data_IF_405983810836
#
_entry.id   IF_405983810836
#
_cell.length_a   1.000
_cell.length_b   1.000
_cell.length_c   1.000
_cell.angle_alpha   90.00
_cell.angle_beta   90.00
_cell.angle_gamma   90.00
#
_symmetry.space_group_name_H-M   'P 1'
#
loop_
_entity.id
_entity.type
_entity.pdbx_description
1 polymer ?
#
# COMPACT_ATOMS: atom_id res chain seq x y z
N UNK A 1 16.56 -14.52 13.57
CA UNK A 1 16.79 -15.98 12.72
C UNK A 1 16.00 -16.27 11.58
N UNK A 2 17.09 -16.18 10.46
CA UNK A 2 16.36 -16.69 9.12
C UNK A 2 16.80 -18.14 8.80
N UNK A 3 16.49 -18.95 8.04
CA UNK A 3 16.99 -20.43 7.51
C UNK A 3 16.61 -20.22 6.17
N UNK A 4 17.47 -20.54 5.30
CA UNK A 4 17.12 -20.76 3.62
C UNK A 4 16.95 -22.22 3.61
N UNK A 5 15.81 -22.71 2.97
CA UNK A 5 15.82 -24.38 2.78
C UNK A 5 15.11 -24.13 1.15
N UNK A 6 15.95 -25.57 0.22
CA UNK A 6 15.35 -25.67 -0.77
C UNK A 6 14.77 -27.04 -0.91
N UNK A 7 13.08 -27.10 -1.40
CA UNK A 7 12.77 -28.03 -1.50
C UNK A 7 12.33 -29.10 -2.65
N UNK A 8 12.56 -29.96 -3.03
CA UNK A 8 12.83 -30.56 -4.83
C UNK A 8 11.58 -31.51 -4.49
N UNK A 9 10.65 -31.74 -5.67
CA UNK A 9 9.71 -32.72 -5.39
C UNK A 9 9.11 -32.74 -6.47
N UNK A 10 8.34 -33.69 -7.07
CA UNK A 10 7.08 -33.41 -8.11
C UNK A 10 5.58 -33.53 -7.15
N UNK A 11 5.09 -32.54 -8.08
CA UNK A 11 3.98 -31.97 -7.51
C UNK A 11 2.75 -32.85 -6.99
N UNK A 12 1.94 -33.40 -6.47
CA UNK A 12 0.71 -33.70 -6.42
C UNK A 12 -0.65 -33.82 -5.08
N UNK A 13 -1.90 -33.80 -5.28
CA UNK A 13 -2.72 -33.39 -4.55
C UNK A 13 -2.59 -34.53 -2.78
N UNK A 14 -3.11 -33.87 -1.68
CA UNK A 14 -3.53 -35.07 -0.52
C UNK A 14 -3.78 -33.79 0.24
N UNK A 15 -4.98 -34.24 1.16
CA UNK A 15 -5.70 -33.93 1.88
C UNK A 15 -5.27 -33.35 3.32
N UNK A 16 -4.32 -33.16 3.78
CA UNK A 16 -3.73 -33.50 5.27
C UNK A 16 -2.40 -32.48 4.68
N UNK A 17 -2.09 -31.00 4.90
CA UNK A 17 -0.98 -30.52 5.23
C UNK A 17 -0.06 -30.85 5.42
N UNK A 18 0.88 -31.54 5.38
CA UNK A 18 2.10 -31.53 6.06
C UNK A 18 2.86 -30.21 6.59
N UNK A 19 3.74 -30.35 7.90
CA UNK A 19 4.20 -29.17 8.47
C UNK A 19 5.87 -29.53 8.74
N UNK A 20 6.40 -28.71 8.72
CA UNK A 20 8.00 -28.38 8.67
C UNK A 20 8.27 -27.44 9.30
N UNK A 21 8.90 -28.19 11.21
CA UNK A 21 8.80 -26.70 11.52
C UNK A 21 10.41 -26.58 12.21
N UNK A 22 10.98 -25.64 11.97
CA UNK A 22 12.58 -25.74 12.29
C UNK A 22 12.91 -24.49 12.87
N UNK A 23 13.61 -25.01 14.48
CA UNK A 23 13.73 -23.76 15.41
C UNK A 23 15.38 -24.01 15.78
N UNK A 24 16.23 -23.09 16.30
CA UNK A 24 17.40 -22.45 16.36
C UNK A 24 17.36 -24.05 17.86
N UNK A 25 18.73 -24.36 18.08
CA UNK A 25 19.37 -25.12 19.01
C UNK A 25 19.06 -24.25 20.11
N UNK A 26 18.88 -24.31 20.94
CA UNK A 26 18.78 -23.40 22.06
C UNK A 26 20.09 -23.51 22.99
N UNK A 27 20.65 -23.86 22.77
CA UNK A 27 21.99 -24.41 23.77
C UNK A 27 23.71 -24.82 22.85
N UNK A 28 23.47 -24.41 21.57
CA UNK A 28 25.00 -24.70 21.11
C UNK A 28 25.30 -23.07 20.49
N UNK A 29 26.85 -22.82 20.26
CA UNK A 29 27.43 -22.15 19.97
C UNK A 29 27.87 -22.61 18.16
N UNK A 30 27.34 -23.48 18.45
CA UNK A 30 27.63 -24.08 16.40
C UNK A 30 26.65 -23.79 15.45
N UNK A 31 25.53 -22.87 16.21
CA UNK A 31 24.56 -22.54 15.15
C UNK A 31 23.92 -23.97 14.61
N UNK A 32 23.24 -24.66 15.33
CA UNK A 32 22.95 -26.01 14.88
C UNK A 32 21.65 -25.70 14.76
N UNK A 33 20.31 -26.52 13.74
CA UNK A 33 18.91 -26.18 13.81
C UNK A 33 18.26 -27.33 14.42
N UNK A 34 17.38 -27.12 15.19
CA UNK A 34 16.49 -28.64 15.37
C UNK A 34 15.18 -29.26 14.41
N UNK A 35 14.76 -29.89 13.58
CA UNK A 35 13.89 -30.00 12.51
C UNK A 35 12.65 -30.64 13.50
N UNK A 36 11.63 -30.75 12.86
CA UNK A 36 10.20 -31.46 13.52
C UNK A 36 9.20 -31.18 12.15
N UNK A 37 8.90 -32.76 11.86
CA UNK A 37 8.04 -32.97 10.73
C UNK A 37 6.69 -33.51 11.28
N UNK A 38 5.26 -33.11 10.98
CA UNK A 38 3.86 -33.67 11.37
C UNK A 38 3.08 -33.35 10.62
N UNK A 39 2.19 -34.36 10.63
CA UNK A 39 1.13 -34.31 9.53
C UNK A 39 -0.09 -34.65 10.70
N UNK A 40 -1.14 -33.33 10.52
CA UNK A 40 -2.37 -33.63 11.44
C UNK A 40 -1.99 -33.64 12.97
N UNK A 41 -1.12 -32.98 13.28
CA UNK A 41 -0.89 -33.41 15.09
C UNK A 41 0.28 -34.12 15.24
N UNK A 42 0.29 -35.06 14.56
CA UNK A 42 1.20 -36.49 15.03
C UNK A 42 2.27 -36.19 14.61
N UNK A 43 3.43 -36.08 15.28
CA UNK A 43 4.73 -36.07 15.10
C UNK A 43 5.71 -37.20 14.50
N UNK A 44 6.48 -37.28 13.18
CA UNK A 44 6.59 -38.46 12.48
C UNK A 44 8.16 -38.51 12.07
N UNK A 45 9.13 -37.24 11.98
CA UNK A 45 10.16 -37.25 12.05
C UNK A 45 10.71 -36.21 12.85
N UNK A 46 11.84 -36.06 13.79
CA UNK A 46 12.76 -34.67 13.92
C UNK A 46 14.27 -35.52 14.09
N UNK A 47 15.07 -33.91 14.39
CA UNK A 47 16.02 -34.56 14.00
C UNK A 47 17.18 -32.76 13.99
N UNK A 48 18.23 -33.00 14.24
CA UNK A 48 19.09 -31.89 13.94
C UNK A 48 19.66 -31.42 12.62
N UNK A 49 19.63 -30.47 12.04
CA UNK A 49 20.54 -29.69 10.77
C UNK A 49 21.07 -29.28 11.05
N UNK A 50 22.55 -29.03 9.97
CA UNK A 50 23.75 -28.20 9.97
C UNK A 50 23.14 -27.69 8.54
N UNK A 51 24.23 -26.59 8.14
CA UNK A 51 24.46 -25.96 6.94
C UNK A 51 24.90 -27.08 6.44
N UNK A 52 24.41 -27.18 4.78
CA UNK A 52 24.24 -27.93 3.63
C UNK A 52 23.31 -29.62 4.16
N UNK A 53 23.13 -29.62 5.03
CA UNK A 53 22.69 -31.37 5.32
C UNK A 53 21.21 -31.33 4.84
N UNK A 54 20.67 -32.21 4.09
CA UNK A 54 20.00 -33.06 3.41
C UNK A 54 19.02 -34.21 4.26
N UNK A 55 17.65 -34.25 4.08
CA UNK A 55 16.67 -34.90 4.86
C UNK A 55 15.30 -35.31 4.15
N UNK A 56 15.30 -36.43 4.63
CA UNK A 56 13.76 -36.99 3.68
C UNK A 56 12.50 -36.23 4.29
N UNK A 57 11.85 -35.11 3.62
CA UNK A 57 10.40 -34.93 4.45
C UNK A 57 9.48 -35.79 4.85
N UNK A 58 9.07 -36.79 4.43
CA UNK A 58 8.50 -37.93 4.15
C UNK A 58 7.26 -37.51 3.43
N UNK A 59 7.33 -36.63 2.72
CA UNK A 59 6.63 -35.77 1.80
C UNK A 59 6.40 -36.27 0.33
N UNK A 60 5.58 -37.87 0.04
CA UNK A 60 6.08 -38.29 -1.20
C UNK A 60 7.69 -38.28 -1.18
N UNK A 61 8.36 -38.10 -2.50
CA UNK A 61 9.99 -38.26 -3.02
C UNK A 61 10.89 -37.29 -2.88
N UNK A 62 10.02 -35.95 -1.84
CA UNK A 62 10.37 -34.45 -1.59
C UNK A 62 11.74 -34.74 -0.25
N UNK A 63 12.82 -34.08 -1.11
CA UNK A 63 13.99 -33.95 0.06
C UNK A 63 14.32 -32.50 0.15
N UNK A 64 14.44 -32.49 1.63
CA UNK A 64 14.78 -31.06 2.07
C UNK A 64 16.30 -30.45 2.34
N UNK A 65 16.77 -29.56 1.86
CA UNK A 65 18.49 -29.29 2.08
C UNK A 65 18.13 -27.92 2.61
N UNK A 66 18.93 -27.86 3.67
CA UNK A 66 19.40 -26.74 4.73
C UNK A 66 20.64 -26.06 3.25
N UNK A 67 20.18 -24.27 3.15
CA UNK A 67 20.96 -23.92 1.98
C UNK A 67 22.24 -22.96 3.67
N UNK A 68 21.20 -22.12 4.04
CA UNK A 68 21.87 -21.48 4.80
C UNK A 68 21.05 -20.56 6.57
N UNK A 69 21.86 -20.53 7.03
CA UNK A 69 20.98 -20.49 8.19
C UNK A 69 21.93 -18.78 9.23
N UNK A 70 21.22 -17.66 9.25
CA UNK A 70 21.53 -16.20 9.40
C UNK A 70 20.73 -16.18 11.05
N UNK A 71 21.46 -16.45 11.82
CA UNK A 71 21.13 -16.32 13.39
C UNK A 71 20.75 -14.89 13.91
N UNK A 72 21.55 -14.05 13.18
CA UNK A 72 20.98 -12.05 13.37
C UNK A 72 20.19 -11.99 11.69
N UNK A 73 19.71 -12.66 11.47
CA UNK A 73 18.90 -12.02 9.99
C UNK A 73 18.22 -10.44 10.57
N UNK A 74 18.37 -9.72 9.99
CA UNK A 74 17.37 -8.27 9.87
C UNK A 74 16.47 -8.26 7.90
N UNK A 75 15.01 -7.60 8.28
CA UNK A 75 14.43 -7.64 7.46
C UNK A 75 14.79 -6.31 6.54
N UNK A 76 15.69 -6.14 5.51
CA UNK A 76 16.07 -5.37 5.03
C UNK A 76 15.68 -4.77 3.66
N UNK A 77 14.79 -3.60 3.42
CA UNK A 77 13.79 -3.35 2.40
C UNK A 77 15.59 -2.58 1.62
N UNK A 78 15.40 -3.13 0.51
CA UNK A 78 16.97 -2.18 -0.59
C UNK A 78 16.45 -2.08 -1.92
N UNK A 79 16.46 -0.43 -2.10
CA UNK A 79 15.95 -0.21 -3.47
C UNK A 79 17.55 -0.87 -4.29
N UNK A 80 16.98 -0.87 -5.86
CA UNK A 80 17.86 -1.03 -6.42
C UNK A 80 17.46 -0.74 -7.85
N UNK A 81 18.63 0.34 -8.32
CA UNK A 81 17.66 0.28 -10.25
C UNK A 81 17.69 -0.48 -10.82
N UNK A 82 16.69 -0.03 -11.39
CA UNK A 82 15.99 -1.12 -12.64
C UNK A 82 16.45 -0.09 -13.77
N UNK A 83 16.99 -1.04 -14.87
CA UNK A 83 17.17 0.09 -16.47
C UNK A 83 16.40 0.42 -17.57
N UNK A 84 15.15 0.29 -17.22
CA UNK A 84 14.02 0.50 -18.05
C UNK A 84 12.82 0.66 -17.76
N UNK A 85 12.25 1.35 -16.56
CA UNK A 85 10.97 1.16 -16.59
C UNK A 85 10.38 2.79 -16.34
N UNK A 86 9.63 3.28 -17.88
CA UNK A 86 9.20 4.51 -17.75
C UNK A 86 8.34 4.70 -16.72
N UNK A 87 8.77 6.16 -16.16
CA UNK A 87 8.00 6.92 -14.91
C UNK A 87 8.92 6.08 -13.46
N UNK A 88 9.79 5.81 -13.59
CA UNK A 88 10.63 4.86 -12.49
C UNK A 88 11.40 6.24 -12.48
N UNK A 89 10.95 7.39 -11.07
CA UNK A 89 11.93 8.38 -10.56
C UNK A 89 12.59 7.80 -9.34
N UNK A 90 14.05 8.07 -9.31
CA UNK A 90 14.83 7.46 -8.33
C UNK A 90 16.49 8.03 -8.15
N UNK A 91 16.73 8.18 -7.06
CA UNK A 91 18.36 9.05 -7.04
C UNK A 91 19.03 8.55 -5.81
N UNK A 92 20.49 7.91 -5.95
CA UNK A 92 21.41 8.01 -5.20
C UNK A 92 21.76 9.01 -4.14
N UNK A 93 21.90 8.80 -2.84
CA UNK A 93 22.41 9.91 -2.14
C UNK A 93 23.53 9.45 -0.85
N UNK A 94 23.97 10.12 -0.05
CA UNK A 94 24.72 10.08 1.05
C UNK A 94 25.03 10.68 1.79
N UNK A 95 25.19 11.20 3.06
CA UNK A 95 25.15 11.90 3.92
C UNK A 95 27.01 12.63 3.81
N UNK A 96 27.27 13.73 3.72
CA UNK A 96 28.27 14.05 4.31
C UNK A 96 28.48 15.16 5.15
N UNK A 97 29.66 15.27 6.07
CA UNK A 97 29.53 15.92 7.32
C UNK A 97 30.73 17.29 6.76
N UNK A 98 30.71 18.51 7.52
CA UNK A 98 31.47 19.27 7.14
C UNK A 98 33.15 18.93 6.77
N UNK A 99 33.26 18.39 7.59
CA UNK A 99 35.31 17.61 7.38
C UNK A 99 35.17 16.70 6.10
N UNK A 100 33.76 16.59 5.76
CA UNK A 100 34.06 16.03 3.92
C UNK A 100 33.70 14.25 4.58
N UNK A 101 33.87 13.88 5.82
CA UNK A 101 33.25 12.40 6.28
C UNK A 101 32.03 12.05 5.61
N UNK A 102 31.66 10.52 4.59
CA UNK A 102 30.84 10.42 3.94
C UNK A 102 30.35 8.89 4.75
N UNK A 103 28.80 8.95 4.49
CA UNK A 103 28.19 7.45 5.34
C UNK A 103 27.71 6.69 4.27
N UNK A 104 27.31 5.59 4.09
CA UNK A 104 27.35 4.77 3.12
C UNK A 104 26.12 5.67 1.78
N UNK A 105 26.04 4.67 0.63
CA UNK A 105 25.28 5.24 -0.60
C UNK A 105 24.25 4.72 -0.01
N UNK A 106 22.73 5.22 -0.32
CA UNK A 106 21.68 4.73 -0.55
C UNK A 106 20.81 5.02 -1.65
N UNK A 107 20.13 4.14 -2.41
CA UNK A 107 19.34 4.68 -3.47
C UNK A 107 17.75 5.15 -2.93
N UNK A 108 17.07 5.93 -3.27
CA UNK A 108 16.18 6.69 -2.99
C UNK A 108 15.06 6.90 -3.83
N UNK A 109 14.26 6.16 -3.31
CA UNK A 109 12.91 5.65 -4.46
C UNK A 109 11.54 6.88 -3.72
N UNK A 110 10.46 7.14 -4.44
CA UNK A 110 9.31 7.39 -4.34
C UNK A 110 8.38 7.00 -3.63
N UNK A 111 7.92 7.92 -2.46
CA UNK A 111 7.23 7.14 -1.62
C UNK A 111 7.75 6.29 -0.32
N UNK A 112 8.89 6.02 -0.39
CA UNK A 112 9.80 5.07 0.45
C UNK A 112 10.32 6.43 1.25
N UNK A 113 10.20 5.75 2.43
CA UNK A 113 11.02 6.36 3.97
C UNK A 113 13.01 5.73 3.81
N UNK A 114 13.61 6.36 3.38
CA UNK A 114 15.13 6.20 3.48
C UNK A 114 15.95 6.91 4.59
N UNK A 115 16.32 5.74 5.69
CA UNK A 115 17.24 6.40 6.17
C UNK A 115 18.66 5.89 5.67
N UNK A 116 19.40 7.63 5.75
CA UNK A 116 20.96 7.93 5.44
C UNK A 116 21.56 7.81 6.67
N UNK A 117 22.90 6.93 7.22
CA UNK A 117 23.29 7.11 7.93
C UNK A 117 24.44 7.84 7.81
N UNK A 118 25.24 8.31 8.79
CA UNK A 118 26.88 8.81 8.77
C UNK A 118 27.35 8.16 10.43
N UNK A 119 28.25 8.49 10.82
CA UNK A 119 29.15 8.49 12.52
C UNK A 119 28.53 9.01 13.32
N UNK A 120 27.79 10.46 13.03
CA UNK A 120 27.34 11.46 13.55
C UNK A 120 25.99 11.49 14.23
N UNK A 121 25.21 10.38 13.58
CA UNK A 121 23.65 10.31 13.35
C UNK A 121 23.23 10.14 12.08
N UNK A 122 22.10 10.13 12.16
CA UNK A 122 20.91 9.60 10.32
C UNK A 122 19.94 10.59 10.34
N UNK A 123 19.63 10.53 9.07
CA UNK A 123 18.33 11.57 8.74
C UNK A 123 17.56 10.63 7.76
N UNK A 124 16.33 10.68 8.16
CA UNK A 124 15.43 10.23 7.31
C UNK A 124 14.73 11.19 6.32
N UNK A 125 14.87 10.58 5.52
CA UNK A 125 13.71 11.66 4.20
C UNK A 125 12.66 10.48 2.74
N UNK A 126 12.27 11.20 2.63
CA UNK A 126 11.35 10.75 1.73
C UNK A 126 11.05 11.68 0.59
N UNK A 127 11.39 10.85 -0.71
CA UNK A 127 11.10 11.63 -1.94
C UNK A 127 9.71 10.98 -2.32
N UNK A 128 8.95 11.85 -3.15
CA UNK A 128 7.88 11.50 -3.38
C UNK A 128 6.91 12.80 -3.95
N UNK A 129 5.64 12.85 -3.81
CA UNK A 129 4.76 13.76 -4.78
C UNK A 129 4.95 14.83 -3.50
N UNK A 130 4.61 15.83 -3.68
CA UNK A 130 4.19 17.69 -2.64
C UNK A 130 3.53 16.52 -1.66
N UNK A 131 3.10 16.85 -0.44
CA UNK A 131 2.23 16.57 0.35
C UNK A 131 1.44 17.30 0.82
N UNK A 132 0.44 17.70 -0.30
CA UNK A 132 -0.98 18.29 0.08
C UNK A 132 -1.71 18.60 1.73
N UNK A 133 -1.77 19.05 2.28
CA UNK A 133 -2.12 18.83 3.70
C UNK A 133 -3.69 19.18 3.53
N UNK A 134 -5.07 18.13 3.84
CA UNK A 134 -6.43 18.64 4.19
C UNK A 134 -6.54 19.67 5.05
N UNK A 135 -7.34 20.73 4.56
CA UNK A 135 -7.71 21.63 5.70
C UNK A 135 -8.74 21.45 6.66
N UNK A 136 -8.92 20.16 6.47
CA UNK A 136 -10.21 19.48 7.61
C UNK A 136 -9.43 18.11 8.07
N UNK A 137 -9.97 17.47 8.71
CA UNK A 137 -9.57 16.03 9.22
C UNK A 137 -11.45 15.22 8.81
N UNK A 138 -11.02 14.01 8.69
CA UNK A 138 -12.14 13.17 8.53
C UNK A 138 -12.24 11.94 9.10
N UNK A 139 -13.39 11.49 9.66
CA UNK A 139 -13.41 10.53 10.52
C UNK A 139 -14.48 9.78 10.07
N UNK A 140 -14.47 7.91 10.12
CA UNK A 140 -15.41 6.99 9.56
C UNK A 140 -16.08 7.07 11.21
N UNK A 141 -17.80 7.49 11.18
CA UNK A 141 -18.49 6.95 12.02
C UNK A 141 -18.92 5.54 11.70
N UNK A 142 -19.15 4.87 10.85
CA UNK A 142 -19.83 3.77 10.49
C UNK A 142 -19.70 3.35 9.12
N UNK A 143 -19.58 2.20 9.21
CA UNK A 143 -19.44 1.63 8.07
C UNK A 143 -20.56 0.20 7.77
N UNK A 144 -21.46 0.51 6.62
CA UNK A 144 -22.45 -0.26 6.29
C UNK A 144 -22.49 -0.92 5.01
N UNK A 145 -22.67 -2.36 5.19
CA UNK A 145 -23.07 -2.62 3.40
C UNK A 145 -24.12 -3.66 3.40
N UNK A 146 -25.33 -3.16 2.84
CA UNK A 146 -26.63 -3.87 2.80
C UNK A 146 -26.53 -4.97 1.75
N UNK A 147 -27.33 -6.12 1.87
CA UNK A 147 -27.08 -7.06 1.16
C UNK A 147 -28.41 -7.26 0.11
N UNK A 148 -29.00 -7.71 -1.01
CA UNK A 148 -29.84 -8.01 -1.40
C UNK A 148 -30.55 -9.38 -0.71
N UNK A 149 -32.10 -8.56 -0.22
CA UNK A 149 -32.74 -10.17 0.30
C UNK A 149 -32.57 -11.55 -0.50
N UNK A 150 -32.24 -12.34 0.76
CA UNK A 150 -31.98 -13.51 0.06
C UNK A 150 -30.38 -13.94 -0.92
N UNK A 151 -29.75 -12.87 -0.84
CA UNK A 151 -28.58 -13.52 -1.04
C UNK A 151 -27.81 -12.78 -0.04
N UNK A 152 -25.76 -13.50 -0.52
CA UNK A 152 -24.89 -12.46 0.44
C UNK A 152 -24.26 -11.56 -0.51
N UNK A 153 -25.00 -11.21 -1.81
CA UNK A 153 -24.53 -9.64 -3.05
C UNK A 153 -24.83 -8.63 -2.14
N UNK A 154 -24.17 -7.71 -1.76
CA UNK A 154 -23.60 -6.26 -1.03
C UNK A 154 -24.54 -5.42 -2.38
N UNK A 155 -25.55 -4.26 -1.90
CA UNK A 155 -26.40 -3.72 -2.58
C UNK A 155 -26.08 -2.51 -2.37
N UNK A 156 -25.31 -2.14 -1.50
CA UNK A 156 -24.76 -0.59 -1.22
C UNK A 156 -23.21 -0.56 -0.37
N UNK A 157 -22.41 0.67 -0.61
CA UNK A 157 -21.69 0.89 0.21
C UNK A 157 -21.74 1.62 1.28
N UNK A 158 -22.07 1.88 2.53
CA UNK A 158 -22.68 3.28 2.97
C UNK A 158 -21.46 3.72 3.98
N UNK A 159 -20.64 4.86 3.79
CA UNK A 159 -19.61 5.50 4.83
C UNK A 159 -20.63 6.95 5.57
N UNK A 160 -20.84 6.53 7.26
CA UNK A 160 -21.17 7.75 7.52
C UNK A 160 -19.66 8.34 7.55
N UNK A 161 -19.51 10.16 7.80
CA UNK A 161 -18.61 10.23 7.78
C UNK A 161 -18.34 11.77 8.92
N UNK A 162 -17.61 12.00 9.08
CA UNK A 162 -17.79 13.55 9.95
C UNK A 162 -16.76 14.18 9.46
N UNK A 163 -16.87 15.14 9.47
CA UNK A 163 -15.85 16.32 8.80
C UNK A 163 -15.16 17.11 9.56
N UNK A 164 -13.94 17.41 10.09
CA UNK A 164 -14.38 18.78 11.13
C UNK A 164 -13.34 19.47 10.45
N UNK A 165 -13.42 20.89 10.17
CA UNK A 165 -12.61 21.68 9.84
C UNK A 165 -11.76 22.25 10.72
N UNK A 166 -10.29 22.24 10.25
CA UNK A 166 -9.09 22.83 11.09
C UNK A 166 -9.38 23.81 11.83
N UNK A 167 -10.15 24.86 10.93
CA UNK A 167 -10.02 26.32 11.37
C UNK A 167 -10.73 26.77 11.96
N UNK A 168 -12.13 26.44 11.14
CA UNK A 168 -13.79 27.03 11.83
C UNK A 168 -14.25 26.05 13.10
N UNK A 169 -13.65 24.85 13.37
CA UNK A 169 -14.59 23.93 14.40
C UNK A 169 -15.53 23.35 13.69
N UNK A 170 -15.93 23.28 12.68
CA UNK A 170 -17.27 23.06 12.01
C UNK A 170 -17.35 21.45 12.36
N UNK A 171 -18.05 20.87 13.01
CA UNK A 171 -18.11 19.52 12.74
C UNK A 171 -19.20 19.15 11.46
N UNK A 172 -19.31 18.66 10.24
CA UNK A 172 -20.47 18.18 9.47
C UNK A 172 -20.30 16.47 9.06
N UNK A 173 -21.50 16.19 9.82
CA UNK A 173 -21.85 14.75 8.93
C UNK A 173 -22.01 14.41 7.11
N UNK A 174 -21.78 13.53 6.83
CA UNK A 174 -21.90 13.33 5.91
C UNK A 174 -21.79 12.03 4.97
N UNK A 175 -22.66 11.52 4.45
CA UNK A 175 -23.03 10.21 4.21
C UNK A 175 -22.57 9.65 2.30
N UNK A 176 -21.08 9.10 2.43
CA UNK A 176 -20.56 8.75 1.09
C UNK A 176 -21.39 7.18 0.86
N UNK A 177 -22.07 6.84 -0.45
CA UNK A 177 -22.81 5.60 -1.03
C UNK A 177 -22.08 5.94 -2.33
N UNK A 178 -22.20 4.09 -2.63
CA UNK A 178 -22.34 4.27 -4.81
C UNK A 178 -23.25 4.82 -5.11
N UNK A 179 -22.13 5.51 -5.86
CA UNK A 179 -22.77 6.28 -7.17
C UNK A 179 -22.67 7.73 -6.04
N UNK A 180 -23.08 8.10 -4.72
CA UNK A 180 -23.12 8.89 -4.54
C UNK A 180 -22.19 9.95 -3.50
N UNK A 181 -21.32 10.53 -4.33
CA UNK A 181 -20.19 11.17 -2.85
C UNK A 181 -20.69 11.94 -1.81
N UNK A 182 -20.02 11.85 -0.93
CA UNK A 182 -20.15 12.98 0.26
C UNK A 182 -19.10 14.10 -0.45
N UNK A 183 -19.71 15.36 -0.15
CA UNK A 183 -19.06 16.39 0.03
C UNK A 183 -19.11 17.40 0.93
N UNK A 184 -17.35 17.82 1.19
CA UNK A 184 -17.08 18.97 2.04
C UNK A 184 -16.42 19.73 1.46
N UNK A 185 -16.38 21.02 2.14
CA UNK A 185 -17.46 21.91 3.01
C UNK A 185 -19.18 21.60 2.37
N UNK A 186 -18.80 21.41 0.83
CA UNK A 186 -20.63 21.16 0.25
C UNK A 186 -21.07 22.91 0.26
N UNK A 187 -22.20 22.55 -0.19
CA UNK A 187 -22.91 24.53 -0.10
C UNK A 187 -23.15 24.50 -1.89
N UNK A 188 -24.21 25.50 -2.26
CA UNK A 188 -23.65 26.13 -3.41
C UNK A 188 -23.06 26.65 -3.92
N UNK A 189 -22.37 27.62 -2.87
CA UNK A 189 -21.03 28.57 -3.02
C UNK A 189 -19.67 27.74 -3.13
N UNK A 190 -19.68 26.80 -1.99
CA UNK A 190 -18.25 25.76 -2.45
C UNK A 190 -18.45 25.22 -3.69
N UNK A 191 -19.13 24.50 -4.16
CA UNK A 191 -19.33 23.82 -5.31
C UNK A 191 -19.20 24.92 -6.69
N UNK A 192 -19.60 26.13 -6.01
CA UNK A 192 -19.35 27.20 -7.41
C UNK A 192 -17.86 27.51 -7.70
N UNK A 193 -17.04 28.17 -6.61
CA UNK A 193 -16.23 28.64 -6.57
C UNK A 193 -14.78 27.32 -6.56
N UNK A 194 -15.49 25.92 -6.08
CA UNK A 194 -14.18 25.16 -6.32
C UNK A 194 -13.47 24.88 -5.07
N UNK A 195 -14.11 25.46 -4.05
CA UNK A 195 -13.58 25.50 -2.92
C UNK A 195 -14.04 23.94 -2.15
N UNK A 196 -14.48 22.69 -2.47
CA UNK A 196 -15.02 21.94 -2.16
C UNK A 196 -14.22 20.63 -2.48
N UNK A 197 -14.65 19.52 -1.84
CA UNK A 197 -14.12 18.25 -2.06
C UNK A 197 -14.88 17.14 -1.73
N UNK A 198 -14.82 15.82 -2.85
CA UNK A 198 -15.86 14.99 -3.16
C UNK A 198 -15.23 13.28 -2.85
N UNK A 199 -15.70 12.90 -1.62
CA UNK A 199 -15.38 11.76 -1.23
C UNK A 199 -16.07 10.47 -1.63
N UNK A 200 -15.86 9.61 -2.88
CA UNK A 200 -16.33 8.52 -3.16
C UNK A 200 -16.17 7.16 -2.85
N UNK A 201 -16.91 6.19 -2.48
CA UNK A 201 -16.40 4.42 -2.31
C UNK A 201 -15.36 4.00 -3.10
N UNK A 202 -14.20 3.93 -3.00
CA UNK A 202 -13.55 2.91 -3.97
C UNK A 202 -12.94 1.82 -3.25
N UNK A 203 -12.95 1.41 -2.39
CA UNK A 203 -12.31 -0.48 -1.85
C UNK A 203 -13.48 -0.32 -0.19
N UNK A 204 -13.27 -1.92 -0.19
CA UNK A 204 -13.74 -1.74 1.42
C UNK A 204 -12.84 -3.50 1.83
N UNK A 205 -12.77 -3.69 3.19
CA UNK A 205 -12.55 -4.84 3.08
C UNK A 205 -13.40 -5.67 4.00
N UNK A 206 -13.66 -7.23 3.12
CA UNK A 206 -14.99 -8.11 4.03
C UNK A 206 -14.56 -8.49 5.46
N UNK A 207 -13.10 -8.97 5.69
CA UNK A 207 -13.24 -9.21 7.23
C UNK A 207 -13.56 -8.34 8.33
N UNK A 208 -13.07 -6.81 7.75
CA UNK A 208 -13.20 -6.13 8.88
C UNK A 208 -14.34 -4.71 8.41
N UNK A 209 -15.21 -4.99 8.72
CA UNK A 209 -16.34 -3.15 8.85
C UNK A 209 -16.15 -1.79 9.81
N UNK A 210 -14.61 -2.03 10.33
CA UNK A 210 -14.33 -0.79 10.81
C UNK A 210 -13.40 0.33 9.62
N UNK A 211 -13.18 -0.12 8.86
CA UNK A 211 -12.33 0.28 7.74
C UNK A 211 -13.06 0.58 6.23
N UNK A 212 -12.99 1.93 5.54
CA UNK A 212 -13.05 1.78 4.50
C UNK A 212 -12.46 2.60 3.77
N UNK A 213 -12.25 2.37 2.42
CA UNK A 213 -11.13 3.37 1.69
C UNK A 213 -12.02 3.99 0.60
N UNK A 214 -11.67 5.48 0.61
CA UNK A 214 -12.37 6.54 -0.08
C UNK A 214 -11.28 7.22 -0.94
N UNK A 215 -11.96 7.36 -2.56
CA UNK A 215 -11.37 8.21 -3.18
C UNK A 215 -11.65 9.55 -2.90
N UNK A 216 -10.65 10.60 -2.79
CA UNK A 216 -11.05 11.74 -2.48
C UNK A 216 -10.35 12.90 -3.85
N UNK A 217 -11.50 14.00 -4.22
CA UNK A 217 -10.97 14.78 -5.34
C UNK A 217 -11.32 15.70 -5.07
N UNK A 218 -10.40 16.88 -5.71
CA UNK A 218 -10.81 17.98 -5.56
C UNK A 218 -11.57 18.85 -6.14
N UNK A 219 -13.00 19.28 -6.17
CA UNK A 219 -13.40 20.08 -7.11
C UNK A 219 -13.14 21.37 -7.58
N UNK A 220 -12.79 21.59 -9.10
CA UNK A 220 -12.49 22.55 -9.69
C UNK A 220 -13.70 23.78 -9.57
N UNK A 221 -14.99 23.40 -9.50
CA UNK A 221 -16.15 24.43 -9.25
C UNK A 221 -16.54 24.21 -10.37
N UNK A 222 -18.16 24.64 -10.50
CA UNK A 222 -18.92 24.85 -11.71
C UNK A 222 -18.26 26.26 -12.45
N UNK A 223 -17.76 27.21 -11.77
CA UNK A 223 -17.76 28.36 -12.99
C UNK A 223 -16.99 27.99 -13.89
N UNK A 224 -15.31 27.47 -13.24
CA UNK A 224 -14.56 27.21 -14.23
C UNK A 224 -15.50 25.45 -15.52
N UNK A 225 -16.09 25.10 -15.22
CA UNK A 225 -16.80 23.94 -16.21
C UNK A 225 -17.65 25.06 -17.23
N UNK A 226 -19.04 25.90 -16.33
CA UNK A 226 -19.49 26.72 -16.91
C UNK A 226 -18.92 27.87 -18.37
N UNK A 227 -17.63 28.57 -17.88
CA UNK A 227 -17.08 29.04 -18.28
C UNK A 227 -16.42 28.69 -19.84
N UNK A 228 -15.84 27.37 -19.35
CA UNK A 228 -14.93 26.73 -20.55
C UNK A 228 -16.52 25.77 -21.71
N UNK A 229 -17.28 25.86 -20.91
CA UNK A 229 -18.65 25.16 -21.86
C UNK A 229 -19.36 26.44 -22.74
N UNK A 230 -19.02 27.41 -22.11
CA UNK A 230 -19.90 28.75 -22.69
C UNK A 230 -18.64 29.13 -23.72
N UNK A 231 -17.31 28.97 -23.69
CA UNK A 231 -16.20 29.02 -24.17
C UNK A 231 -16.63 28.03 -25.96
N UNK A 232 -16.35 27.00 -25.57
CA UNK A 232 -17.08 25.74 -26.80
C UNK A 232 -18.44 26.50 -27.66
N UNK A 233 -19.28 27.01 -26.76
CA UNK A 233 -21.09 27.20 -27.80
C UNK A 233 -19.97 28.51 -28.48
N UNK A 234 -19.58 29.91 -27.96
CA UNK A 234 -19.21 31.16 -28.50
C UNK A 234 -18.55 30.60 -29.79
N UNK A 235 -17.16 29.46 -29.50
CA UNK A 235 -16.07 29.10 -30.80
C UNK A 235 -17.50 28.37 -31.98
N UNK A 236 -17.42 27.42 -31.52
CA UNK A 236 -19.04 26.90 -32.35
C UNK A 236 -19.62 28.19 -32.88
N UNK A 237 -20.54 29.40 -32.67
CA UNK A 237 -21.28 30.25 -32.74
C UNK A 237 -20.40 31.23 -33.78
N UNK A 238 -19.53 31.72 -33.15
CA UNK A 238 -17.89 32.40 -34.23
C UNK A 238 -17.75 31.67 -35.16
N UNK A 239 -17.34 30.18 -35.17
CA UNK A 239 -17.09 29.49 -36.84
C UNK A 239 -18.24 29.93 -37.26
N UNK A 240 -19.62 29.66 -37.13
CA UNK A 240 -20.69 29.61 -38.46
C UNK A 240 -21.18 31.12 -38.64
N UNK A 241 -21.04 31.91 -37.72
CA UNK A 241 -21.77 33.18 -38.29
C UNK A 241 -20.47 34.19 -38.61
N UNK A 242 -19.52 34.06 -37.97
CA UNK A 242 -18.01 34.88 -38.82
C UNK A 242 -17.28 33.96 -39.70
N UNK A 243 -17.48 33.83 -40.81
CA UNK A 243 -17.09 33.48 -41.92
C UNK A 243 -15.99 34.33 -42.51
N UNK A 244 -14.48 34.30 -42.37
CA UNK A 244 -13.46 35.06 -42.85
C UNK A 244 -14.01 35.64 -44.48
N UNK A 245 -14.13 36.67 -44.57
CA UNK A 245 -14.21 37.11 -46.30
C UNK A 245 -12.95 36.44 -46.91
N UNK A 246 -13.53 35.32 -47.58
CA UNK A 246 -12.47 35.13 -48.59
C UNK A 246 -11.37 36.59 -49.45
N UNK A 247 -10.50 37.34 -49.03
CA UNK A 247 -9.92 37.70 -50.00
C UNK A 247 -9.18 37.21 -51.05
#
# INVERSE_FOLDING_TARGET
PAVLIRIVGPGHDGTKQPLLEIAPASTDPQHSLQYQLSRGGIVYATGQLVKGSSFATGWADWKATVLDFIPSASLAMRLMPISQAPGSTGFQAFLQSPDGARGPSEWIGPGVVTTLFHRDGFVRLIYGYEIQPLPFTVKLNKFTVPRYEGTDTPSNYISELVFQDKKNSILKEAVSKMNHPASFPGGSWASLTGLNYKFSQAQWNPADLRETTLQVLYDPGWLLKWIGSLGICIGIAVMFYFTPKRS
#
